data_IF_267470616688
#
_entry.id   IF_267470616688
#
_cell.length_a   1.000
_cell.length_b   1.000
_cell.length_c   1.000
_cell.angle_alpha   90.00
_cell.angle_beta   90.00
_cell.angle_gamma   90.00
#
_symmetry.space_group_name_H-M   'P 1'
#
loop_
_entity.id
_entity.type
_entity.pdbx_description
1 polymer ?
#
# COMPACT_ATOMS: atom_id res chain seq x y z
N UNK A 1 -0.83 13.48 -7.42
CA UNK A 1 -1.52 14.58 -6.56
C UNK A 1 -0.46 15.84 -6.15
N UNK A 2 0.60 15.29 -5.86
CA UNK A 2 1.20 16.39 -5.11
C UNK A 2 1.50 17.63 -5.88
N UNK A 3 1.76 17.57 -7.30
CA UNK A 3 1.81 18.28 -8.26
C UNK A 3 0.54 19.11 -8.97
N UNK A 4 -0.74 18.16 -8.27
CA UNK A 4 -1.98 19.38 -9.56
C UNK A 4 -2.09 20.33 -8.16
N UNK A 5 -1.83 20.18 -6.81
CA UNK A 5 -1.91 21.64 -5.83
C UNK A 5 -1.16 22.91 -6.48
N UNK A 6 -0.85 23.28 -7.53
CA UNK A 6 0.00 24.52 -7.90
C UNK A 6 1.34 25.12 -7.32
N UNK A 7 2.22 23.94 -6.58
CA UNK A 7 2.95 24.96 -5.69
C UNK A 7 4.40 24.74 -6.47
N UNK A 8 4.20 23.48 -7.13
CA UNK A 8 5.34 22.99 -7.86
C UNK A 8 6.23 23.81 -8.87
N UNK A 9 5.43 24.50 -10.26
CA UNK A 9 5.43 25.19 -11.11
C UNK A 9 5.78 24.33 -12.21
N UNK A 10 4.91 22.92 -12.09
CA UNK A 10 5.38 22.41 -13.65
C UNK A 10 4.23 22.40 -14.46
N UNK A 11 4.71 22.25 -16.07
CA UNK A 11 3.34 22.50 -16.67
C UNK A 11 2.77 21.32 -16.75
N UNK A 12 1.23 21.59 -17.25
CA UNK A 12 -0.09 20.89 -17.35
C UNK A 12 -0.14 19.44 -18.12
N UNK A 13 0.89 19.91 -19.28
CA UNK A 13 0.89 18.52 -20.09
C UNK A 13 1.51 17.50 -19.33
N UNK A 14 2.91 17.81 -18.35
CA UNK A 14 3.49 16.75 -17.72
C UNK A 14 2.51 16.33 -16.48
N UNK A 15 1.68 17.17 -16.34
CA UNK A 15 0.78 16.35 -15.30
C UNK A 15 -0.23 15.33 -15.79
N UNK A 16 -0.85 15.81 -16.82
CA UNK A 16 -1.66 14.73 -17.82
C UNK A 16 -0.43 13.84 -18.57
N UNK A 17 0.13 14.03 -18.79
CA UNK A 17 1.12 12.73 -19.13
C UNK A 17 1.17 11.97 -18.28
N UNK A 18 1.15 11.87 -16.89
CA UNK A 18 1.44 11.37 -16.00
C UNK A 18 0.13 10.52 -15.72
N UNK A 19 -0.83 11.32 -15.91
CA UNK A 19 -2.23 10.81 -15.69
C UNK A 19 -2.66 9.59 -16.86
N UNK A 20 -2.19 10.22 -18.20
CA UNK A 20 -2.13 9.00 -19.12
C UNK A 20 -1.31 7.92 -18.96
N UNK A 21 -0.67 7.63 -18.68
CA UNK A 21 0.28 6.78 -18.60
C UNK A 21 -0.79 5.81 -17.07
N UNK A 22 -0.97 6.55 -16.28
CA UNK A 22 -1.83 5.52 -15.19
C UNK A 22 -3.19 5.27 -16.00
N UNK A 23 -3.97 5.60 -16.85
CA UNK A 23 -4.99 5.47 -17.33
C UNK A 23 -4.93 4.85 -18.48
N UNK A 24 -3.29 4.35 -18.79
CA UNK A 24 -3.34 3.05 -20.28
C UNK A 24 -2.53 2.67 -19.77
N UNK A 25 -2.33 2.31 -18.72
CA UNK A 25 -1.95 1.26 -17.77
C UNK A 25 -0.55 0.90 -18.39
N UNK A 26 0.31 1.78 -18.71
CA UNK A 26 1.98 2.56 -19.07
C UNK A 26 2.40 2.83 -17.49
N UNK A 27 3.16 1.64 -16.99
CA UNK A 27 3.79 1.21 -16.00
C UNK A 27 5.50 1.60 -15.90
N UNK A 28 6.24 3.13 -15.72
CA UNK A 28 7.16 3.00 -15.49
C UNK A 28 8.07 1.61 -15.12
N UNK A 29 9.25 1.31 -15.47
CA UNK A 29 9.86 0.19 -14.77
C UNK A 29 11.29 1.24 -13.53
N UNK A 30 10.39 0.57 -12.14
CA UNK A 30 10.95 1.68 -11.12
C UNK A 30 11.86 0.58 -9.85
N UNK A 31 13.21 0.77 -9.86
CA UNK A 31 13.57 0.09 -9.14
C UNK A 31 13.71 -0.16 -7.45
N UNK A 32 13.51 -1.08 -6.72
CA UNK A 32 13.92 -1.16 -5.09
C UNK A 32 14.41 -0.74 -4.50
N UNK A 33 15.97 -0.55 -4.77
CA UNK A 33 16.56 0.15 -3.79
C UNK A 33 17.11 1.46 -4.94
N UNK A 34 17.41 2.64 -4.00
CA UNK A 34 18.47 3.72 -4.55
C UNK A 34 18.08 5.01 -3.62
N UNK A 35 16.80 4.80 -3.09
CA UNK A 35 16.21 6.16 -2.31
C UNK A 35 16.67 6.01 -0.64
N UNK A 36 17.41 6.76 0.15
CA UNK A 36 17.76 6.84 1.18
C UNK A 36 16.51 7.66 2.34
N UNK A 37 15.50 8.45 1.84
CA UNK A 37 14.17 8.70 2.00
C UNK A 37 14.53 9.68 2.85
N UNK A 38 15.40 10.54 2.72
CA UNK A 38 16.12 11.81 3.27
C UNK A 38 15.79 13.00 2.59
N UNK A 39 15.80 13.11 1.43
CA UNK A 39 15.81 14.59 0.70
C UNK A 39 14.93 14.37 -0.29
N UNK A 40 13.71 13.05 -0.64
CA UNK A 40 13.16 12.65 -1.35
C UNK A 40 13.94 11.77 -2.09
N UNK A 41 12.51 10.77 -2.86
CA UNK A 41 12.79 9.56 -3.04
C UNK A 41 13.66 9.73 -4.97
N UNK A 42 14.62 10.64 -4.93
CA UNK A 42 15.28 11.03 -6.53
C UNK A 42 15.45 10.53 -7.45
N UNK A 43 16.20 8.76 -6.66
CA UNK A 43 16.65 8.11 -7.81
C UNK A 43 15.34 6.95 -8.12
N UNK A 44 14.51 6.23 -7.50
CA UNK A 44 13.25 5.84 -8.20
C UNK A 44 12.22 6.84 -8.90
N UNK A 45 11.83 7.89 -8.29
CA UNK A 45 11.31 9.12 -8.83
C UNK A 45 12.15 9.66 -10.42
N UNK A 46 13.01 9.89 -10.57
CA UNK A 46 13.93 9.36 -11.72
C UNK A 46 13.32 8.36 -12.73
N UNK A 47 13.71 7.29 -12.21
CA UNK A 47 12.93 6.04 -12.94
C UNK A 47 11.81 5.89 -13.34
N UNK A 48 10.48 6.68 -12.09
CA UNK A 48 9.16 7.06 -12.44
C UNK A 48 9.20 8.05 -14.05
N UNK A 49 10.07 9.26 -14.31
CA UNK A 49 9.61 10.21 -14.56
C UNK A 49 10.53 10.15 -16.45
N UNK A 50 11.60 9.09 -16.24
CA UNK A 50 12.33 9.14 -17.18
C UNK A 50 11.22 8.98 -18.62
N UNK A 51 10.58 8.34 -18.64
CA UNK A 51 9.28 7.61 -19.58
C UNK A 51 8.67 8.78 -20.56
N UNK A 52 8.37 9.96 -19.41
CA UNK A 52 8.16 11.10 -19.96
C UNK A 52 8.67 11.43 -21.14
N UNK A 53 9.80 11.77 -20.97
CA UNK A 53 11.14 11.97 -21.91
C UNK A 53 11.69 11.35 -23.07
N UNK A 54 10.93 10.21 -23.19
CA UNK A 54 10.78 8.53 -24.17
C UNK A 54 12.51 7.97 -23.59
N UNK A 55 12.72 8.30 -22.54
CA UNK A 55 14.14 7.47 -21.63
C UNK A 55 13.47 6.24 -20.50
N UNK A 56 14.59 5.68 -20.56
CA UNK A 56 14.15 4.43 -19.55
C UNK A 56 13.22 3.34 -20.85
N UNK A 57 12.70 2.50 -19.17
CA UNK A 57 10.98 1.45 -19.34
C UNK A 57 9.98 1.77 -18.93
N UNK A 58 9.52 1.25 -19.56
CA UNK A 58 8.05 1.06 -19.64
C UNK A 58 7.66 -0.51 -19.45
N UNK A 59 6.80 -1.31 -18.16
CA UNK A 59 5.80 -2.27 -19.04
C UNK A 59 4.80 -1.41 -19.41
N UNK A 60 4.17 -1.79 -20.94
CA UNK A 60 3.30 -1.52 -22.15
C UNK A 60 2.67 -3.13 -22.40
N UNK A 61 1.82 -3.42 -22.49
CA UNK A 61 0.62 -4.63 -22.70
C UNK A 61 1.34 -5.93 -22.24
N UNK A 62 1.83 -6.02 -21.28
CA UNK A 62 2.60 -6.75 -20.21
C UNK A 62 3.85 -7.34 -20.50
N UNK A 63 4.40 -6.31 -21.70
CA UNK A 63 6.11 -6.66 -21.95
C UNK A 63 6.81 -5.36 -21.51
N UNK A 64 7.85 -5.84 -20.93
CA UNK A 64 9.34 -4.36 -20.71
C UNK A 64 9.48 -4.09 -21.96
N UNK A 65 9.17 -2.91 -22.31
CA UNK A 65 10.17 -2.11 -23.92
C UNK A 65 9.94 -0.83 -23.43
N UNK A 66 11.53 -0.09 -24.19
CA UNK A 66 11.95 1.08 -24.18
C UNK A 66 10.98 1.90 -24.31
N UNK A 67 11.09 3.32 -23.20
CA UNK A 67 9.77 4.23 -23.27
C UNK A 67 10.01 4.79 -25.04
N UNK A 68 10.83 5.39 -25.59
CA UNK A 68 10.70 6.07 -27.08
C UNK A 68 9.39 4.91 -27.49
N UNK A 69 10.05 3.46 -27.72
CA UNK A 69 9.14 2.55 -28.43
C UNK A 69 7.43 2.48 -28.45
N UNK A 70 7.64 2.79 -26.97
CA UNK A 70 5.92 3.18 -26.19
C UNK A 70 5.12 4.21 -26.71
N UNK A 71 5.92 5.19 -26.92
CA UNK A 71 5.74 6.58 -27.00
C UNK A 71 5.54 6.90 -28.78
N UNK A 72 6.14 5.84 -29.57
CA UNK A 72 6.05 5.66 -31.15
C UNK A 72 5.15 5.38 -31.25
N UNK A 73 4.71 4.14 -30.47
CA UNK A 73 3.25 3.27 -30.84
C UNK A 73 1.90 4.24 -30.36
N UNK A 74 1.89 4.88 -29.59
CA UNK A 74 0.85 5.83 -28.76
C UNK A 74 0.51 7.45 -29.66
N UNK A 75 1.81 7.27 -30.71
CA UNK A 75 1.49 8.64 -31.16
C UNK A 75 2.01 10.18 -30.20
N UNK A 76 2.85 9.66 -29.30
CA UNK A 76 3.09 10.52 -28.04
C UNK A 76 4.88 11.50 -28.56
N UNK A 77 4.54 12.60 -28.75
CA UNK A 77 5.55 13.21 -28.48
C UNK A 77 5.93 13.05 -27.06
N UNK A 78 7.57 12.33 -26.36
CA UNK A 78 8.11 13.20 -25.73
C UNK A 78 7.75 14.94 -24.99
N UNK A 79 7.73 14.66 -23.47
CA UNK A 79 7.89 16.10 -22.60
C UNK A 79 9.14 16.66 -22.88
N UNK A 80 9.13 18.12 -23.02
CA UNK A 80 10.40 18.84 -23.10
C UNK A 80 9.89 19.89 -21.66
N UNK A 81 10.88 19.39 -20.54
CA UNK A 81 11.11 19.62 -19.28
C UNK A 81 11.55 21.32 -19.43
N UNK A 82 10.48 22.23 -18.65
CA UNK A 82 10.93 23.55 -18.53
C UNK A 82 11.50 23.53 -17.35
N UNK A 83 12.09 24.97 -16.87
CA UNK A 83 12.44 25.64 -16.05
C UNK A 83 11.83 24.78 -14.61
N UNK A 84 12.53 24.08 -13.68
CA UNK A 84 12.62 23.62 -11.99
C UNK A 84 11.89 22.20 -12.13
N UNK A 85 11.00 21.73 -13.60
CA UNK A 85 10.33 20.70 -13.77
C UNK A 85 11.24 19.11 -13.59
N UNK A 86 12.33 18.87 -13.68
CA UNK A 86 13.01 17.73 -13.23
C UNK A 86 13.36 18.07 -11.61
N UNK A 87 13.73 19.07 -11.12
CA UNK A 87 13.40 18.83 -9.39
C UNK A 87 11.84 18.92 -8.93
N UNK A 88 10.69 19.38 -9.63
CA UNK A 88 9.59 18.98 -9.18
C UNK A 88 9.08 17.85 -9.22
N UNK A 89 9.61 17.12 -10.19
CA UNK A 89 9.15 15.60 -10.47
C UNK A 89 9.84 14.82 -9.36
N UNK A 90 10.92 14.56 -9.50
CA UNK A 90 11.86 14.23 -8.25
C UNK A 90 11.85 14.31 -6.93
N UNK A 91 11.67 15.97 -6.38
CA UNK A 91 11.99 15.86 -5.10
C UNK A 91 10.18 15.48 -4.20
N UNK A 92 10.49 14.35 -3.95
CA UNK A 92 8.53 14.00 -2.74
C UNK A 92 8.78 12.70 -2.69
N UNK A 93 8.45 12.38 -1.41
CA UNK A 93 8.23 11.10 -1.14
C UNK A 93 7.06 10.25 -1.02
N UNK A 94 7.03 10.39 -3.14
CA UNK A 94 5.52 9.60 -3.54
C UNK A 94 6.26 8.16 -3.16
N UNK A 95 7.40 7.35 -3.58
CA UNK A 95 7.81 6.42 -3.19
C UNK A 95 7.64 5.55 -2.36
N UNK A 96 8.15 6.46 -1.46
CA UNK A 96 8.09 5.31 0.07
C UNK A 96 7.18 5.40 0.61
N UNK A 97 6.06 6.27 0.45
CA UNK A 97 4.55 6.76 0.83
C UNK A 97 3.90 5.82 -0.24
N UNK A 98 4.07 5.27 -1.19
CA UNK A 98 3.12 4.37 -1.91
C UNK A 98 3.61 3.10 -1.27
N UNK A 99 4.89 2.54 -0.71
CA UNK A 99 5.37 1.28 -0.27
C UNK A 99 4.58 1.29 0.92
N UNK A 100 4.92 2.31 2.09
CA UNK A 100 3.96 2.59 3.57
C UNK A 100 2.28 2.25 3.46
N UNK A 101 1.74 2.77 2.18
CA UNK A 101 0.41 2.31 1.97
C UNK A 101 0.52 0.92 1.43
N UNK A 102 1.05 0.52 0.97
CA UNK A 102 1.15 -1.63 0.32
C UNK A 102 1.25 -1.97 1.92
N UNK A 103 2.27 -1.32 2.18
CA UNK A 103 2.41 -2.11 3.77
C UNK A 103 1.65 -2.36 4.45
N UNK A 104 0.58 -1.05 4.97
CA UNK A 104 -0.58 -1.09 5.64
C UNK A 104 -1.32 -1.70 4.98
N UNK A 105 -1.89 -1.89 4.18
CA UNK A 105 -2.87 -2.56 3.45
C UNK A 105 -2.42 -4.43 3.78
N UNK A 106 -1.14 -4.55 3.27
CA UNK A 106 -1.00 -6.24 3.75
C UNK A 106 -1.22 -6.10 5.07
N UNK A 107 -0.72 -5.39 6.01
CA UNK A 107 -0.29 -5.73 7.55
C UNK A 107 -1.74 -5.61 8.46
N UNK A 108 -2.94 -4.81 7.78
CA UNK A 108 -4.55 -4.58 7.64
C UNK A 108 -4.91 -6.10 7.25
N UNK A 109 -4.75 -6.59 6.32
CA UNK A 109 -4.98 -8.01 5.94
C UNK A 109 -4.81 -9.38 6.86
N UNK A 110 -3.18 -9.05 7.22
CA UNK A 110 -2.60 -10.11 8.00
C UNK A 110 -2.94 -10.25 9.87
N UNK A 111 -3.08 -8.76 9.85
CA UNK A 111 -4.27 -8.55 11.50
C UNK A 111 -5.36 -9.06 11.06
N UNK A 112 -6.14 -9.20 10.25
CA UNK A 112 -7.53 -10.05 10.45
C UNK A 112 -7.75 -11.01 10.28
N UNK A 113 -6.55 -11.67 9.62
CA UNK A 113 -6.28 -13.33 9.70
C UNK A 113 -5.84 -13.79 10.71
N UNK A 114 -4.99 -13.23 11.90
CA UNK A 114 -4.05 -13.68 12.68
C UNK A 114 -5.59 -13.69 14.11
N UNK A 115 -6.45 -12.97 14.13
CA UNK A 115 -7.42 -13.09 14.36
C UNK A 115 -8.54 -14.42 14.15
N UNK A 116 -8.75 -14.60 13.14
CA UNK A 116 -9.65 -15.59 12.68
C UNK A 116 -8.34 -17.29 12.90
N UNK A 117 -7.02 -17.05 12.56
CA UNK A 117 -6.57 -18.13 13.56
C UNK A 117 -5.88 -18.00 14.64
N UNK A 118 -6.01 -17.16 15.47
CA UNK A 118 -6.36 -17.23 16.89
C UNK A 118 -7.60 -17.76 17.20
N UNK A 119 -8.40 -17.59 16.93
CA UNK A 119 -9.76 -18.27 16.80
C UNK A 119 -9.80 -19.50 16.73
N UNK A 120 -9.74 -19.70 15.40
CA UNK A 120 -9.38 -21.42 15.39
C UNK A 120 -9.09 -22.38 16.11
N UNK A 121 -7.11 -21.67 16.74
CA UNK A 121 -6.53 -22.31 17.26
C UNK A 121 -6.82 -22.07 19.20
N UNK A 122 -7.69 -21.34 19.36
CA UNK A 122 -8.05 -21.26 20.98
C UNK A 122 -8.89 -22.45 21.15
N UNK A 123 -10.12 -22.66 20.07
CA UNK A 123 -11.36 -23.33 19.65
C UNK A 123 -10.48 -24.65 19.60
N UNK A 124 -9.58 -25.26 19.44
CA UNK A 124 -9.34 -26.06 18.64
C UNK A 124 -8.21 -26.27 19.93
N UNK A 125 -7.64 -25.89 20.76
CA UNK A 125 -6.74 -26.33 21.96
C UNK A 125 -7.87 -26.13 23.36
N UNK A 126 -8.94 -26.23 22.96
CA UNK A 126 -10.18 -25.97 24.29
C UNK A 126 -9.83 -24.45 25.44
N UNK A 127 -9.40 -23.70 24.34
CA UNK A 127 -9.40 -22.60 25.13
C UNK A 127 -10.40 -22.03 25.77
N UNK A 128 -10.46 -20.86 26.37
CA UNK A 128 -11.49 -19.58 27.06
C UNK A 128 -11.74 -18.98 26.55
N UNK A 129 -12.92 -19.11 25.90
CA UNK A 129 -13.58 -17.64 25.73
C UNK A 129 -13.51 -16.12 26.48
N UNK A 130 -13.51 -16.12 27.75
CA UNK A 130 -14.10 -15.71 29.46
C UNK A 130 -13.02 -14.48 29.27
N UNK A 131 -12.01 -14.82 28.58
CA UNK A 131 -10.67 -13.50 28.36
C UNK A 131 -10.98 -12.35 27.77
N UNK A 132 -12.33 -12.90 26.56
CA UNK A 132 -12.54 -11.78 25.35
C UNK A 132 -14.08 -11.08 25.68
N UNK A 133 -14.30 -11.40 26.96
CA UNK A 133 -15.74 -10.88 27.18
C UNK A 133 -15.84 -9.59 27.73
N UNK A 134 -16.50 -8.34 27.02
CA UNK A 134 -16.86 -7.38 27.24
C UNK A 134 -15.95 -6.24 27.97
N UNK A 135 -16.78 -6.83 29.07
CA UNK A 135 -16.53 -6.64 30.54
C UNK A 135 -15.08 -6.10 31.13
N UNK A 136 -14.34 -6.85 30.43
CA UNK A 136 -12.87 -7.48 30.33
C UNK A 136 -12.13 -6.07 29.92
N UNK A 137 -12.46 -6.01 28.33
CA UNK A 137 -11.69 -5.22 27.46
C UNK A 137 -12.39 -3.58 27.85
N UNK A 138 -14.25 -3.47 28.36
CA UNK A 138 -14.39 -2.20 28.75
C UNK A 138 -13.91 -1.31 30.16
N UNK A 139 -13.20 -2.51 30.82
CA UNK A 139 -12.13 -1.51 31.91
C UNK A 139 -10.68 -0.85 31.21
N UNK A 140 -10.28 -1.61 30.03
CA UNK A 140 -9.32 -1.08 29.82
C UNK A 140 -9.54 -0.62 28.29
N UNK A 141 -10.16 0.27 27.28
CA UNK A 141 -10.66 0.28 26.34
C UNK A 141 -9.99 0.98 25.27
N UNK A 142 -8.38 0.25 24.90
CA UNK A 142 -7.70 0.09 23.63
C UNK A 142 -8.93 -0.08 22.56
N UNK A 143 -9.05 0.47 21.90
CA UNK A 143 -9.86 0.33 20.17
C UNK A 143 -9.40 -0.88 19.70
N UNK A 144 -8.09 -1.12 19.76
CA UNK A 144 -7.70 -2.44 18.53
C UNK A 144 -7.82 -3.31 19.61
N UNK A 145 -8.19 -3.60 20.75
CA UNK A 145 -7.99 -4.86 21.83
C UNK A 145 -9.24 -5.37 21.81
N UNK A 146 -9.89 -3.98 22.25
CA UNK A 146 -11.62 -4.33 21.79
C UNK A 146 -12.21 -4.68 20.32
N UNK A 147 -11.65 -4.73 19.40
CA UNK A 147 -11.90 -5.46 18.15
C UNK A 147 -11.83 -6.25 17.82
N UNK A 148 -10.88 -6.49 18.58
CA UNK A 148 -10.07 -8.07 17.93
C UNK A 148 -11.00 -9.67 19.63
N UNK A 149 -11.43 -8.70 20.35
CA UNK A 149 -12.07 -9.24 21.04
C UNK A 149 -13.14 -9.35 20.89
N UNK A 150 -14.17 -8.71 20.21
CA UNK A 150 -15.50 -8.75 19.57
C UNK A 150 -15.17 -9.39 18.44
N UNK A 151 -14.08 -9.75 17.83
CA UNK A 151 -14.18 -10.71 16.56
C UNK A 151 -14.02 -11.98 17.04
N UNK A 152 -12.83 -12.22 17.64
CA UNK A 152 -12.94 -14.00 18.72
C UNK A 152 -14.55 -14.75 19.19
N UNK A 153 -14.79 -13.48 19.49
CA UNK A 153 -16.46 -13.89 20.21
C UNK A 153 -17.32 -14.25 18.70
N UNK A 154 -17.36 -13.11 18.11
CA UNK A 154 -18.04 -13.43 16.81
C UNK A 154 -17.83 -14.79 15.91
N UNK A 155 -16.00 -15.16 15.79
CA UNK A 155 -16.65 -16.43 15.40
C UNK A 155 -16.40 -17.53 15.98
N UNK A 156 -16.19 -17.61 17.09
CA UNK A 156 -16.29 -18.43 18.09
C UNK A 156 -18.10 -18.59 18.52
N UNK A 157 -18.70 -17.95 18.14
CA UNK A 157 -20.40 -17.92 18.36
C UNK A 157 -20.70 -19.04 17.69
N UNK A 158 -21.51 -20.06 18.71
CA UNK A 158 -22.01 -21.25 18.33
C UNK A 158 -21.21 -22.33 18.72
N UNK A 159 -19.68 -22.49 18.53
CA UNK A 159 -19.03 -23.55 18.77
C UNK A 159 -19.21 -24.23 19.90
N UNK A 160 -19.47 -25.43 19.67
CA UNK A 160 -19.76 -26.33 20.54
C UNK A 160 -17.91 -26.96 21.37
N UNK A 161 -17.27 -26.87 21.17
CA UNK A 161 -15.99 -26.73 21.74
C UNK A 161 -15.74 -25.53 22.62
N UNK A 162 -16.19 -24.91 22.71
CA UNK A 162 -15.82 -23.20 23.15
C UNK A 162 -16.68 -23.32 24.28
N UNK A 163 -18.20 -23.77 23.67
CA UNK A 163 -18.91 -24.10 25.09
C UNK A 163 -19.23 -24.92 25.86
N UNK A 164 -18.22 -26.18 25.65
CA UNK A 164 -18.12 -27.09 26.65
C UNK A 164 -17.77 -26.76 28.14
N UNK A 165 -17.58 -27.44 29.10
CA UNK A 165 -17.41 -26.87 30.69
C UNK A 165 -15.50 -27.46 30.48
N UNK A 166 -14.72 -26.68 30.73
CA UNK A 166 -13.02 -26.70 30.87
C UNK A 166 -12.66 -26.65 32.23
N UNK A 167 -11.98 -27.60 32.27
CA UNK A 167 -11.10 -28.20 33.69
C UNK A 167 -10.04 -27.00 34.20
N UNK A 168 -9.17 -26.87 32.91
CA UNK A 168 -7.94 -26.02 33.22
C UNK A 168 -8.98 -24.76 33.90
N UNK A 169 -7.85 -24.06 35.04
CA UNK A 169 -8.58 -22.71 35.33
C UNK A 169 -8.00 -21.91 34.47
N UNK A 170 -6.71 -21.87 33.44
CA UNK A 170 -6.31 -20.96 32.84
C UNK A 170 -5.19 -21.69 31.36
N UNK A 171 -6.16 -20.49 30.62
CA UNK A 171 -5.13 -20.95 29.16
C UNK A 171 -3.67 -20.73 29.05
#
# INVERSE_FOLDING_TARGET
QSLSYGHSGVQLCTVERLADFFNADILPVVYQQGSLGASGDLAPLAHLCLPLLGLGEVEYEGKVVPAAEMLEAKGWSPIQLQSKEGLALLNGTQFMSAYGVWSLIGARRLSRWADRIGAMSLDAFDGRIEPFADNVHAIRPHKGQITTAETFRTLLAGSQIAARPKKHVQD
#
